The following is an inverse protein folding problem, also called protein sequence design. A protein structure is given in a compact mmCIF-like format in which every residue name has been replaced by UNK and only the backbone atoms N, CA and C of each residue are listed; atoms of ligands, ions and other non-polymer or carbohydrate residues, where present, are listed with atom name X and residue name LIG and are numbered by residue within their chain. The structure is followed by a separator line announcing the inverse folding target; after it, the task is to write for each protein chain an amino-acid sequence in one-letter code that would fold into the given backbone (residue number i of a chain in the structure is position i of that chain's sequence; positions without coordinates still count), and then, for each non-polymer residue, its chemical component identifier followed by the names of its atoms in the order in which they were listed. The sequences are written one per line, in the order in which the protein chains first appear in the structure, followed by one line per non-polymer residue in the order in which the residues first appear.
data_IF_783259866598
#
_entry.id   IF_783259866598
#
_cell.length_a   1.000
_cell.length_b   1.000
_cell.length_c   1.000
_cell.angle_alpha   90.00
_cell.angle_beta   90.00
_cell.angle_gamma   90.00
#
_symmetry.space_group_name_H-M   'P 1'
#
loop_
_entity.id
_entity.type
_entity.pdbx_description
1 polymer ?
2 polymer ?
3 non-polymer ?
4 non-polymer ?
5 non-polymer ?
6 non-polymer ?
7 water ?
#
loop_
_entity_poly.entity_id
_entity_poly.type
_entity_poly.pdbx_seq_one_letter_code
_entity_poly.pdbx_strand_id
2 'polydeoxyribonucleotide' '(DC)(DC)(DC)(DA)(DT)(DC)(DA)(DT)(DT)(DC)(DG)(DA)(DT)(DG)(DG)(DG)' ?
#
# COMPACT_ATOMS: atom_id res chain seq x y z
N UNK A 10 -27.97 -21.07 6.24
CA UNK A 10 -28.30 -21.13 7.69
C UNK A 10 -28.05 -19.73 8.30
N UNK A 11 -26.84 -19.17 8.17
CA UNK A 11 -26.47 -17.86 8.77
C UNK A 11 -26.88 -16.70 7.85
N UNK A 12 -27.79 -15.83 8.29
CA UNK A 12 -28.36 -14.73 7.47
C UNK A 12 -27.94 -13.37 8.05
N UNK A 13 -27.95 -12.35 7.20
CA UNK A 13 -27.43 -11.02 7.54
C UNK A 13 -28.59 -10.19 8.07
N UNK A 14 -28.31 -9.35 9.04
CA UNK A 14 -29.29 -8.38 9.58
C UNK A 14 -29.69 -7.41 8.47
N UNK A 15 -31.00 -7.15 8.25
CA UNK A 15 -31.43 -6.19 7.23
C UNK A 15 -30.74 -4.83 7.31
N UNK A 16 -30.57 -4.29 8.53
CA UNK A 16 -29.93 -2.98 8.75
C UNK A 16 -28.49 -3.04 8.22
N UNK A 17 -27.80 -4.19 8.39
CA UNK A 17 -26.37 -4.34 8.04
C UNK A 17 -26.30 -4.36 6.52
N UNK A 18 -27.26 -5.03 5.88
CA UNK A 18 -27.27 -5.13 4.40
C UNK A 18 -27.46 -3.72 3.86
N UNK A 19 -28.48 -3.01 4.33
CA UNK A 19 -28.88 -1.73 3.70
C UNK A 19 -27.84 -0.64 4.01
N UNK A 20 -27.16 -0.72 5.15
CA UNK A 20 -26.08 0.24 5.50
C UNK A 20 -24.81 -0.10 4.71
N UNK A 21 -24.54 -1.36 4.36
CA UNK A 21 -23.23 -1.74 3.74
C UNK A 21 -23.30 -1.89 2.22
N UNK A 22 -24.47 -2.15 1.62
CA UNK A 22 -24.54 -2.42 0.16
C UNK A 22 -25.06 -1.19 -0.55
N UNK A 23 -25.36 -0.11 0.18
CA UNK A 23 -25.85 1.13 -0.49
C UNK A 23 -24.73 1.65 -1.40
N UNK A 24 -25.03 1.81 -2.69
CA UNK A 24 -23.98 2.06 -3.70
C UNK A 24 -23.70 3.58 -3.85
N UNK A 25 -24.31 4.42 -3.03
CA UNK A 25 -23.88 5.83 -2.97
C UNK A 25 -23.20 6.20 -1.65
N UNK A 26 -23.06 5.27 -0.70
CA UNK A 26 -22.67 5.59 0.71
C UNK A 26 -21.60 4.60 1.20
N UNK A 27 -20.41 5.06 1.53
CA UNK A 27 -19.31 4.19 1.98
C UNK A 27 -19.43 3.81 3.45
N UNK A 28 -18.90 2.63 3.80
CA UNK A 28 -18.66 2.25 5.23
C UNK A 28 -17.22 1.76 5.41
N UNK A 29 -16.78 1.68 6.66
CA UNK A 29 -15.37 1.34 7.01
C UNK A 29 -15.30 -0.18 7.29
N UNK A 30 -16.04 -0.93 6.48
CA UNK A 30 -16.16 -2.41 6.48
C UNK A 30 -16.45 -2.91 5.07
N UNK A 31 -16.20 -4.19 4.85
CA UNK A 31 -16.51 -4.89 3.62
C UNK A 31 -17.28 -6.17 3.92
N UNK A 32 -18.46 -6.30 3.30
CA UNK A 32 -19.24 -7.55 3.31
C UNK A 32 -19.10 -8.22 1.95
N UNK A 33 -19.04 -9.54 2.00
CA UNK A 33 -18.98 -10.41 0.82
C UNK A 33 -20.00 -11.54 1.00
N UNK A 34 -21.04 -11.55 0.16
CA UNK A 34 -21.99 -12.69 0.01
C UNK A 34 -21.47 -13.57 -1.10
N UNK A 35 -21.44 -14.88 -0.87
CA UNK A 35 -20.87 -15.78 -1.90
C UNK A 35 -21.87 -16.92 -2.13
N UNK A 36 -21.79 -17.46 -3.35
CA UNK A 36 -22.64 -18.58 -3.84
C UNK A 36 -21.72 -19.40 -4.71
N UNK A 37 -21.83 -20.72 -4.59
CA UNK A 37 -21.04 -21.68 -5.41
C UNK A 37 -22.05 -22.54 -6.18
N UNK A 38 -21.89 -22.61 -7.50
CA UNK A 38 -22.70 -23.47 -8.38
C UNK A 38 -21.77 -24.43 -9.12
N UNK A 39 -22.18 -25.69 -9.28
CA UNK A 39 -21.53 -26.70 -10.14
C UNK A 39 -21.92 -26.46 -11.61
N UNK A 40 -20.96 -26.40 -12.54
CA UNK A 40 -21.20 -26.32 -14.00
C UNK A 40 -21.13 -27.73 -14.62
N UNK A 41 -22.26 -28.23 -15.12
CA UNK A 41 -22.33 -29.58 -15.74
C UNK A 41 -22.27 -29.45 -17.26
N UNK A 42 -22.44 -30.58 -17.95
CA UNK A 42 -22.67 -30.66 -19.43
C UNK A 42 -23.86 -29.74 -19.75
N UNK A 43 -23.58 -28.47 -20.05
CA UNK A 43 -24.59 -27.46 -20.42
C UNK A 43 -25.13 -26.73 -19.21
N UNK A 44 -25.67 -27.47 -18.23
CA UNK A 44 -26.50 -26.91 -17.12
C UNK A 44 -25.60 -26.38 -15.99
N UNK A 45 -26.19 -25.72 -15.01
CA UNK A 45 -25.57 -25.42 -13.68
C UNK A 45 -26.57 -25.73 -12.56
N UNK A 46 -26.22 -26.68 -11.66
CA UNK A 46 -27.03 -27.06 -10.47
C UNK A 46 -26.65 -26.18 -9.27
N UNK A 47 -27.60 -25.40 -8.74
CA UNK A 47 -27.44 -24.51 -7.55
C UNK A 47 -27.13 -25.37 -6.31
N UNK A 48 -26.09 -24.99 -5.54
CA UNK A 48 -25.61 -25.75 -4.35
C UNK A 48 -25.86 -24.93 -3.09
N UNK A 49 -27.14 -24.87 -2.70
CA UNK A 49 -27.73 -24.14 -1.54
C UNK A 49 -26.84 -24.27 -0.30
N UNK A 50 -26.23 -25.45 -0.08
CA UNK A 50 -25.30 -25.70 1.06
C UNK A 50 -24.09 -24.74 0.97
N UNK A 51 -23.62 -24.41 -0.25
CA UNK A 51 -22.43 -23.53 -0.47
C UNK A 51 -22.87 -22.10 -0.79
N UNK A 52 -23.50 -21.45 0.17
CA UNK A 52 -23.66 -19.98 0.09
C UNK A 52 -23.47 -19.46 1.50
N UNK A 53 -23.05 -18.20 1.63
CA UNK A 53 -23.02 -17.54 2.94
C UNK A 53 -22.48 -16.14 2.77
N UNK A 54 -22.14 -15.51 3.87
CA UNK A 54 -21.56 -14.15 3.79
C UNK A 54 -20.54 -14.06 4.92
N UNK A 55 -19.61 -13.15 4.69
CA UNK A 55 -18.62 -12.80 5.72
C UNK A 55 -18.28 -11.34 5.58
N UNK A 56 -17.44 -10.84 6.48
CA UNK A 56 -16.91 -9.45 6.42
C UNK A 56 -15.41 -9.51 6.71
N UNK A 57 -14.73 -8.41 6.49
CA UNK A 57 -13.27 -8.26 6.75
C UNK A 57 -13.03 -8.48 8.24
N UNK A 58 -11.84 -8.96 8.60
CA UNK A 58 -11.32 -8.79 9.99
C UNK A 58 -10.78 -7.37 10.13
N UNK A 59 -11.42 -6.55 10.96
CA UNK A 59 -11.07 -5.13 11.14
C UNK A 59 -9.61 -5.02 11.61
N UNK A 60 -8.89 -4.05 11.05
CA UNK A 60 -7.64 -3.46 11.59
C UNK A 60 -7.78 -3.24 13.10
N UNK A 61 -6.73 -3.51 13.88
CA UNK A 61 -6.84 -3.35 15.36
C UNK A 61 -5.45 -3.11 15.94
N UNK A 62 -5.06 -1.83 16.02
CA UNK A 62 -3.65 -1.48 16.30
C UNK A 62 -3.31 -1.74 17.78
N UNK A 63 -4.33 -1.83 18.66
CA UNK A 63 -4.19 -2.30 20.06
C UNK A 63 -3.54 -3.70 20.11
N UNK A 64 -3.66 -4.51 19.06
CA UNK A 64 -3.07 -5.87 18.96
C UNK A 64 -1.97 -5.93 17.89
N UNK A 65 -1.62 -4.82 17.24
CA UNK A 65 -0.72 -4.81 16.08
C UNK A 65 -1.27 -5.55 14.85
N UNK A 66 -2.60 -5.60 14.68
CA UNK A 66 -3.27 -6.37 13.60
C UNK A 66 -3.72 -5.39 12.52
N UNK A 67 -3.18 -5.49 11.31
CA UNK A 67 -3.54 -4.55 10.21
C UNK A 67 -4.66 -5.13 9.32
N UNK A 68 -5.46 -6.07 9.86
CA UNK A 68 -6.74 -6.47 9.26
C UNK A 68 -6.60 -7.61 8.27
N UNK A 69 -7.72 -8.21 7.85
CA UNK A 69 -7.70 -9.18 6.72
C UNK A 69 -8.96 -8.97 5.88
N UNK A 70 -8.76 -8.54 4.64
CA UNK A 70 -9.82 -8.10 3.70
C UNK A 70 -10.76 -9.27 3.41
N UNK A 71 -12.02 -8.95 3.13
CA UNK A 71 -13.12 -9.92 2.89
C UNK A 71 -12.71 -10.94 1.83
N UNK A 72 -12.10 -10.49 0.72
CA UNK A 72 -11.69 -11.43 -0.34
C UNK A 72 -10.75 -12.53 0.20
N UNK A 73 -9.79 -12.18 1.06
CA UNK A 73 -8.80 -13.15 1.63
C UNK A 73 -9.49 -14.03 2.67
N UNK A 74 -10.48 -13.49 3.38
CA UNK A 74 -11.31 -14.32 4.29
C UNK A 74 -12.02 -15.40 3.44
N UNK A 75 -12.47 -15.09 2.22
CA UNK A 75 -13.15 -16.08 1.35
C UNK A 75 -12.13 -17.14 0.94
N UNK A 76 -10.93 -16.74 0.52
CA UNK A 76 -9.87 -17.74 0.15
C UNK A 76 -9.57 -18.63 1.36
N UNK A 77 -9.60 -18.10 2.58
CA UNK A 77 -9.33 -18.88 3.81
C UNK A 77 -10.38 -20.01 3.94
N UNK A 78 -11.63 -19.78 3.53
CA UNK A 78 -12.72 -20.73 3.83
C UNK A 78 -12.88 -21.75 2.69
N UNK A 79 -12.13 -21.60 1.59
CA UNK A 79 -12.29 -22.46 0.38
C UNK A 79 -12.07 -23.93 0.74
N UNK A 80 -11.02 -24.30 1.50
CA UNK A 80 -10.82 -25.71 1.87
C UNK A 80 -12.06 -26.31 2.55
N UNK A 81 -12.69 -25.55 3.45
CA UNK A 81 -13.88 -26.02 4.19
C UNK A 81 -15.08 -26.15 3.23
N UNK A 82 -15.05 -25.57 2.04
CA UNK A 82 -16.16 -25.73 1.06
C UNK A 82 -16.13 -27.16 0.51
N UNK A 83 -14.95 -27.79 0.54
CA UNK A 83 -14.79 -29.18 0.06
C UNK A 83 -15.37 -29.27 -1.36
N UNK A 84 -14.89 -28.40 -2.26
CA UNK A 84 -15.14 -28.46 -3.72
C UNK A 84 -14.43 -29.70 -4.27
N UNK A 85 -15.14 -30.52 -5.03
CA UNK A 85 -14.63 -31.79 -5.63
C UNK A 85 -13.67 -31.40 -6.75
N UNK A 86 -12.37 -31.75 -6.65
CA UNK A 86 -11.40 -31.38 -7.68
C UNK A 86 -11.81 -31.90 -9.06
N UNK A 87 -12.67 -32.92 -9.11
CA UNK A 87 -13.10 -33.57 -10.37
C UNK A 87 -14.28 -32.81 -11.01
N UNK A 88 -14.82 -31.76 -10.40
CA UNK A 88 -15.95 -31.01 -11.00
C UNK A 88 -15.54 -29.57 -11.29
N UNK A 89 -16.30 -28.86 -12.12
CA UNK A 89 -16.04 -27.41 -12.41
C UNK A 89 -17.14 -26.60 -11.69
N UNK A 90 -16.73 -25.51 -11.06
CA UNK A 90 -17.62 -24.68 -10.20
C UNK A 90 -17.55 -23.21 -10.65
N UNK A 91 -18.65 -22.48 -10.48
CA UNK A 91 -18.62 -21.00 -10.62
C UNK A 91 -18.88 -20.46 -9.23
N UNK A 92 -17.95 -19.63 -8.74
CA UNK A 92 -18.11 -18.87 -7.46
C UNK A 92 -18.57 -17.47 -7.84
N UNK A 93 -19.64 -16.99 -7.21
CA UNK A 93 -20.10 -15.59 -7.36
C UNK A 93 -19.86 -14.89 -6.02
N UNK A 94 -19.25 -13.73 -6.08
CA UNK A 94 -19.14 -12.77 -4.95
C UNK A 94 -20.07 -11.60 -5.21
N UNK A 95 -20.77 -11.19 -4.18
CA UNK A 95 -21.41 -9.86 -4.13
C UNK A 95 -20.73 -9.13 -2.96
N UNK A 96 -19.86 -8.21 -3.33
CA UNK A 96 -18.89 -7.59 -2.39
C UNK A 96 -19.24 -6.11 -2.31
N UNK A 97 -19.35 -5.57 -1.08
CA UNK A 97 -19.73 -4.15 -0.88
C UNK A 97 -18.65 -3.19 -1.42
N UNK A 98 -17.36 -3.54 -1.40
CA UNK A 98 -16.27 -2.73 -1.99
C UNK A 98 -15.55 -3.62 -2.99
N UNK A 99 -15.08 -3.06 -4.11
CA UNK A 99 -14.25 -3.84 -5.06
C UNK A 99 -12.92 -4.21 -4.41
N UNK A 100 -12.32 -5.36 -4.80
CA UNK A 100 -11.04 -5.80 -4.25
C UNK A 100 -9.89 -4.80 -4.45
N UNK A 101 -9.03 -4.70 -3.44
CA UNK A 101 -7.87 -3.78 -3.46
C UNK A 101 -6.72 -4.49 -4.15
N UNK A 102 -5.71 -3.71 -4.52
CA UNK A 102 -4.39 -4.17 -5.01
C UNK A 102 -3.34 -4.07 -3.89
N UNK A 103 -3.29 -2.96 -3.17
CA UNK A 103 -2.09 -2.51 -2.42
C UNK A 103 -1.77 -3.42 -1.23
N UNK A 104 -2.75 -4.14 -0.67
CA UNK A 104 -2.44 -5.11 0.42
C UNK A 104 -2.12 -6.50 -0.15
N UNK A 105 -2.10 -6.66 -1.48
CA UNK A 105 -1.79 -7.93 -2.16
C UNK A 105 -3.02 -8.79 -2.44
N UNK A 106 -4.22 -8.30 -2.12
CA UNK A 106 -5.48 -9.08 -2.25
C UNK A 106 -5.76 -9.53 -3.70
N UNK A 107 -5.77 -8.63 -4.69
CA UNK A 107 -5.96 -9.01 -6.11
C UNK A 107 -4.96 -10.10 -6.53
N UNK A 108 -3.70 -9.98 -6.07
CA UNK A 108 -2.60 -10.91 -6.35
C UNK A 108 -2.90 -12.31 -5.85
N UNK A 109 -3.39 -12.44 -4.61
CA UNK A 109 -3.73 -13.75 -4.00
C UNK A 109 -4.94 -14.35 -4.73
N UNK A 110 -5.93 -13.54 -5.13
CA UNK A 110 -7.10 -14.07 -5.88
C UNK A 110 -6.62 -14.56 -7.24
N UNK A 111 -5.75 -13.80 -7.90
CA UNK A 111 -5.15 -14.27 -9.19
C UNK A 111 -4.46 -15.61 -8.94
N UNK A 112 -3.58 -15.71 -7.94
CA UNK A 112 -2.82 -16.95 -7.65
C UNK A 112 -3.81 -18.10 -7.44
N UNK A 113 -4.91 -17.79 -6.76
CA UNK A 113 -5.93 -18.82 -6.44
C UNK A 113 -6.51 -19.33 -7.76
N UNK A 114 -6.85 -18.43 -8.67
CA UNK A 114 -7.51 -18.81 -9.94
C UNK A 114 -6.54 -19.59 -10.83
N UNK A 115 -5.26 -19.21 -10.82
CA UNK A 115 -4.23 -19.91 -11.63
C UNK A 115 -4.03 -21.33 -11.09
N UNK A 116 -4.10 -21.49 -9.77
CA UNK A 116 -3.83 -22.78 -9.10
C UNK A 116 -5.07 -23.67 -9.19
N UNK A 117 -6.28 -23.10 -9.31
CA UNK A 117 -7.55 -23.87 -9.26
C UNK A 117 -8.36 -23.60 -10.52
N UNK A 118 -7.98 -24.24 -11.63
CA UNK A 118 -8.56 -24.00 -12.98
C UNK A 118 -9.97 -24.61 -13.09
N UNK A 119 -10.44 -25.39 -12.12
CA UNK A 119 -11.83 -25.92 -12.09
C UNK A 119 -12.79 -24.88 -11.46
N UNK A 120 -12.26 -23.75 -10.97
CA UNK A 120 -13.07 -22.69 -10.28
C UNK A 120 -13.15 -21.48 -11.20
N UNK A 121 -14.37 -21.08 -11.59
CA UNK A 121 -14.61 -19.83 -12.35
C UNK A 121 -15.20 -18.77 -11.42
N UNK A 122 -14.69 -17.53 -11.42
CA UNK A 122 -15.06 -16.51 -10.41
C UNK A 122 -15.84 -15.39 -11.10
N UNK A 123 -16.91 -14.95 -10.46
CA UNK A 123 -17.68 -13.79 -10.94
C UNK A 123 -17.78 -12.84 -9.75
N UNK A 124 -17.41 -11.57 -9.92
CA UNK A 124 -17.41 -10.57 -8.82
C UNK A 124 -18.38 -9.50 -9.26
N UNK A 125 -19.42 -9.22 -8.48
CA UNK A 125 -20.21 -8.00 -8.55
C UNK A 125 -19.91 -7.12 -7.35
N UNK A 126 -19.44 -5.90 -7.62
CA UNK A 126 -19.12 -4.91 -6.59
C UNK A 126 -20.26 -3.89 -6.49
N UNK A 127 -20.66 -3.58 -5.28
CA UNK A 127 -21.61 -2.47 -5.04
C UNK A 127 -20.93 -1.13 -5.30
N UNK A 128 -19.68 -0.96 -4.87
CA UNK A 128 -18.95 0.33 -4.92
C UNK A 128 -17.52 0.07 -5.35
N UNK A 129 -16.88 1.08 -5.95
CA UNK A 129 -15.46 0.95 -6.39
C UNK A 129 -14.56 1.44 -5.26
N UNK A 130 -13.64 0.60 -4.83
CA UNK A 130 -12.71 0.93 -3.73
C UNK A 130 -11.55 1.77 -4.24
N UNK A 131 -11.76 3.06 -4.50
CA UNK A 131 -10.68 3.88 -5.11
C UNK A 131 -9.88 4.61 -4.03
N UNK A 132 -10.13 4.34 -2.75
CA UNK A 132 -9.21 4.75 -1.68
C UNK A 132 -7.86 4.11 -2.03
N UNK A 133 -7.84 2.89 -2.55
CA UNK A 133 -6.59 2.25 -3.00
C UNK A 133 -6.20 2.91 -4.32
N UNK A 134 -5.08 3.65 -4.39
CA UNK A 134 -4.70 4.35 -5.62
C UNK A 134 -4.45 3.38 -6.78
N UNK A 135 -4.20 2.10 -6.50
CA UNK A 135 -3.95 1.06 -7.53
C UNK A 135 -5.23 0.24 -7.77
N UNK A 136 -6.40 0.82 -7.51
CA UNK A 136 -7.70 0.12 -7.68
C UNK A 136 -7.90 -0.32 -9.14
N UNK A 137 -7.48 0.48 -10.11
CA UNK A 137 -7.63 0.10 -11.53
C UNK A 137 -6.86 -1.20 -11.79
N UNK A 138 -5.65 -1.29 -11.22
CA UNK A 138 -4.74 -2.41 -11.51
C UNK A 138 -5.35 -3.68 -10.88
N UNK A 139 -6.04 -3.55 -9.75
CA UNK A 139 -6.76 -4.66 -9.10
C UNK A 139 -7.84 -5.19 -10.06
N UNK A 140 -8.69 -4.30 -10.61
CA UNK A 140 -9.83 -4.72 -11.47
C UNK A 140 -9.30 -5.34 -12.77
N UNK A 141 -8.26 -4.75 -13.35
CA UNK A 141 -7.63 -5.29 -14.59
C UNK A 141 -6.95 -6.65 -14.33
N UNK A 142 -6.27 -6.81 -13.20
CA UNK A 142 -5.58 -8.08 -12.86
C UNK A 142 -6.62 -9.20 -12.74
N UNK A 143 -7.72 -8.93 -12.05
CA UNK A 143 -8.79 -9.95 -11.85
C UNK A 143 -9.39 -10.31 -13.21
N UNK A 144 -9.69 -9.32 -14.04
CA UNK A 144 -10.21 -9.61 -15.39
C UNK A 144 -9.21 -10.49 -16.15
N UNK A 145 -7.93 -10.14 -16.14
CA UNK A 145 -6.84 -10.81 -16.90
C UNK A 145 -6.70 -12.26 -16.42
N UNK A 146 -7.02 -12.54 -15.15
CA UNK A 146 -6.99 -13.90 -14.56
C UNK A 146 -8.26 -14.68 -14.92
N UNK A 147 -9.24 -14.05 -15.56
CA UNK A 147 -10.41 -14.75 -16.12
C UNK A 147 -11.64 -14.53 -15.25
N UNK A 148 -11.55 -13.74 -14.19
CA UNK A 148 -12.70 -13.38 -13.35
C UNK A 148 -13.61 -12.44 -14.13
N UNK A 149 -14.92 -12.64 -14.03
CA UNK A 149 -15.89 -11.65 -14.56
C UNK A 149 -15.93 -10.56 -13.50
N UNK A 150 -15.63 -9.32 -13.86
CA UNK A 150 -15.66 -8.17 -12.92
C UNK A 150 -16.83 -7.28 -13.34
N UNK A 151 -17.78 -7.06 -12.44
CA UNK A 151 -19.04 -6.37 -12.77
C UNK A 151 -19.43 -5.46 -11.61
N UNK A 152 -20.32 -4.51 -11.89
CA UNK A 152 -21.02 -3.67 -10.89
C UNK A 152 -22.37 -4.29 -10.56
N UNK A 153 -22.76 -4.30 -9.28
CA UNK A 153 -24.09 -4.71 -8.84
C UNK A 153 -25.11 -3.74 -9.41
N UNK A 154 -26.20 -4.26 -9.97
CA UNK A 154 -27.41 -3.49 -10.34
C UNK A 154 -28.53 -3.97 -9.42
N UNK A 155 -29.72 -3.44 -9.68
CA UNK A 155 -30.99 -3.76 -8.98
C UNK A 155 -31.12 -5.28 -8.89
N UNK A 156 -30.96 -6.00 -9.98
CA UNK A 156 -31.15 -7.48 -9.96
C UNK A 156 -30.23 -8.12 -8.92
N UNK A 157 -28.97 -7.71 -8.83
CA UNK A 157 -28.02 -8.35 -7.87
C UNK A 157 -28.37 -7.94 -6.44
N UNK A 158 -28.74 -6.67 -6.23
CA UNK A 158 -29.11 -6.24 -4.86
C UNK A 158 -30.33 -7.02 -4.39
N UNK A 159 -31.32 -7.15 -5.27
CA UNK A 159 -32.59 -7.82 -4.92
C UNK A 159 -32.27 -9.29 -4.67
N UNK A 160 -31.43 -9.90 -5.50
CA UNK A 160 -31.08 -11.33 -5.26
C UNK A 160 -30.42 -11.49 -3.88
N UNK A 161 -29.51 -10.58 -3.50
CA UNK A 161 -28.76 -10.70 -2.22
C UNK A 161 -29.70 -10.49 -1.04
N UNK A 162 -30.59 -9.52 -1.14
CA UNK A 162 -31.65 -9.32 -0.12
C UNK A 162 -32.43 -10.62 0.03
N UNK A 163 -32.88 -11.20 -1.09
CA UNK A 163 -33.81 -12.34 -1.09
C UNK A 163 -33.07 -13.57 -0.53
N UNK A 164 -31.77 -13.68 -0.83
CA UNK A 164 -31.00 -14.91 -0.57
C UNK A 164 -30.25 -14.83 0.76
N UNK A 165 -29.70 -13.70 1.15
CA UNK A 165 -28.73 -13.66 2.27
C UNK A 165 -29.29 -12.97 3.51
N UNK A 166 -30.34 -12.16 3.36
CA UNK A 166 -30.80 -11.29 4.45
C UNK A 166 -31.96 -11.96 5.22
N UNK A 167 -32.00 -11.71 6.52
CA UNK A 167 -33.08 -12.15 7.45
C UNK A 167 -34.25 -11.16 7.31
N UNK A 168 -34.94 -11.15 6.16
CA UNK A 168 -35.97 -10.13 5.84
C UNK A 168 -37.28 -10.48 6.54
N UNK A 169 -37.49 -11.71 7.03
CA UNK A 169 -38.76 -12.14 7.67
C UNK A 169 -39.98 -11.93 6.76
N UNK A 170 -39.80 -11.88 5.42
CA UNK A 170 -40.92 -11.79 4.47
C UNK A 170 -40.95 -10.44 3.76
N UNK A 171 -40.11 -9.50 4.17
CA UNK A 171 -40.14 -8.10 3.68
C UNK A 171 -39.49 -8.05 2.30
N UNK A 172 -40.20 -7.68 1.20
CA UNK A 172 -39.57 -7.52 -0.10
C UNK A 172 -38.41 -6.52 -0.06
N UNK A 173 -37.49 -6.61 -1.02
CA UNK A 173 -36.38 -5.65 -1.16
C UNK A 173 -36.98 -4.26 -1.42
N UNK A 174 -36.52 -3.24 -0.71
CA UNK A 174 -36.96 -1.84 -0.90
C UNK A 174 -35.77 -1.05 -1.43
N UNK A 175 -35.65 -0.80 -2.74
CA UNK A 175 -34.44 -0.15 -3.24
C UNK A 175 -34.22 1.21 -2.59
N UNK A 176 -32.99 1.58 -2.22
CA UNK A 176 -32.67 2.95 -1.73
C UNK A 176 -32.79 3.93 -2.89
N UNK A 177 -33.02 5.20 -2.62
CA UNK A 177 -33.01 6.28 -3.65
C UNK A 177 -31.67 6.31 -4.39
N UNK A 178 -31.67 6.45 -5.71
CA UNK A 178 -30.43 6.62 -6.48
C UNK A 178 -29.76 5.29 -6.82
N UNK A 179 -30.34 4.17 -6.41
CA UNK A 179 -29.73 2.84 -6.71
C UNK A 179 -29.33 2.77 -8.18
N UNK A 180 -30.28 2.95 -9.10
CA UNK A 180 -30.05 2.77 -10.57
C UNK A 180 -29.03 3.79 -11.08
N UNK A 181 -29.17 5.05 -10.67
CA UNK A 181 -28.28 6.15 -11.11
C UNK A 181 -26.84 5.80 -10.68
N UNK A 182 -26.66 5.35 -9.45
CA UNK A 182 -25.29 5.05 -8.93
C UNK A 182 -24.73 3.81 -9.65
N UNK A 183 -25.56 2.81 -9.90
CA UNK A 183 -25.11 1.59 -10.62
C UNK A 183 -24.65 1.97 -12.03
N UNK A 184 -25.39 2.83 -12.70
CA UNK A 184 -25.01 3.22 -14.10
C UNK A 184 -23.67 3.95 -14.06
N UNK A 185 -23.52 4.94 -13.19
CA UNK A 185 -22.29 5.76 -13.11
C UNK A 185 -21.10 4.83 -12.80
N UNK A 186 -21.26 3.92 -11.85
CA UNK A 186 -20.14 3.02 -11.48
C UNK A 186 -19.83 2.14 -12.69
N UNK A 187 -20.88 1.69 -13.37
CA UNK A 187 -20.76 0.78 -14.54
C UNK A 187 -19.90 1.48 -15.59
N UNK A 188 -20.11 2.78 -15.77
CA UNK A 188 -19.35 3.59 -16.75
C UNK A 188 -17.89 3.68 -16.32
N UNK A 189 -17.61 3.78 -15.01
CA UNK A 189 -16.21 3.92 -14.52
C UNK A 189 -15.54 2.59 -14.72
N UNK A 190 -16.26 1.51 -14.44
CA UNK A 190 -15.65 0.17 -14.56
C UNK A 190 -15.36 -0.18 -16.01
N UNK A 191 -16.26 0.18 -16.92
CA UNK A 191 -16.06 -0.10 -18.36
C UNK A 191 -14.82 0.64 -18.85
N UNK A 192 -14.67 1.93 -18.56
CA UNK A 192 -13.48 2.74 -18.97
C UNK A 192 -12.20 2.06 -18.45
N UNK A 193 -12.22 1.51 -17.23
CA UNK A 193 -11.05 0.82 -16.62
C UNK A 193 -10.77 -0.48 -17.38
N UNK A 194 -11.82 -1.22 -17.78
CA UNK A 194 -11.61 -2.57 -18.41
C UNK A 194 -11.35 -2.44 -19.91
N UNK A 195 -11.60 -1.27 -20.51
CA UNK A 195 -11.34 -1.11 -21.96
C UNK A 195 -9.87 -1.29 -22.28
N UNK A 196 -8.97 -0.89 -21.36
CA UNK A 196 -7.49 -0.99 -21.54
C UNK A 196 -6.98 -2.36 -21.04
N UNK B 10 32.85 14.68 -6.55
CA UNK B 10 32.79 15.14 -7.96
C UNK B 10 31.32 15.39 -8.35
N UNK B 11 30.31 14.61 -7.97
CA UNK B 11 28.90 14.84 -8.40
C UNK B 11 28.14 15.76 -7.44
N UNK B 12 27.81 17.00 -7.83
CA UNK B 12 27.39 18.06 -6.86
C UNK B 12 25.99 18.59 -7.20
N UNK B 13 25.22 18.98 -6.19
CA UNK B 13 23.81 19.38 -6.32
C UNK B 13 23.77 20.89 -6.56
N UNK B 14 22.87 21.34 -7.41
CA UNK B 14 22.58 22.77 -7.62
C UNK B 14 22.11 23.40 -6.31
N UNK B 15 22.68 24.53 -5.84
CA UNK B 15 22.25 25.14 -4.58
C UNK B 15 20.73 25.40 -4.51
N UNK B 16 20.11 25.84 -5.62
CA UNK B 16 18.65 26.12 -5.69
C UNK B 16 17.88 24.81 -5.43
N UNK B 17 18.36 23.70 -5.98
CA UNK B 17 17.75 22.35 -5.81
C UNK B 17 17.85 21.98 -4.33
N UNK B 18 19.02 22.20 -3.70
CA UNK B 18 19.22 21.82 -2.28
C UNK B 18 18.25 22.64 -1.45
N UNK B 19 18.21 23.95 -1.63
CA UNK B 19 17.48 24.81 -0.68
C UNK B 19 15.97 24.67 -0.90
N UNK B 20 15.50 24.37 -2.11
CA UNK B 20 14.06 24.10 -2.34
C UNK B 20 13.69 22.70 -1.85
N UNK B 21 14.58 21.71 -1.92
CA UNK B 21 14.20 20.32 -1.56
C UNK B 21 14.47 20.00 -0.08
N UNK B 22 15.38 20.69 0.59
CA UNK B 22 15.74 20.33 1.97
C UNK B 22 15.09 21.33 2.93
N UNK B 23 14.34 22.28 2.41
CA UNK B 23 13.60 23.25 3.28
C UNK B 23 12.68 22.46 4.21
N UNK B 24 12.79 22.64 5.52
CA UNK B 24 12.03 21.78 6.45
C UNK B 24 10.67 22.40 6.79
N UNK B 25 10.25 23.48 6.14
CA UNK B 25 8.83 23.90 6.22
C UNK B 25 8.00 23.17 5.17
N UNK B 26 7.72 23.86 4.05
CA UNK B 26 6.97 23.26 2.91
C UNK B 26 7.93 22.50 1.98
N UNK B 27 7.43 21.39 1.47
CA UNK B 27 8.25 20.41 0.74
C UNK B 27 7.99 20.48 -0.75
N UNK B 28 8.42 19.43 -1.47
CA UNK B 28 8.39 19.38 -2.96
C UNK B 28 7.84 18.02 -3.37
N UNK B 29 7.49 17.87 -4.64
CA UNK B 29 6.86 16.65 -5.20
C UNK B 29 7.98 15.73 -5.70
N UNK B 30 9.11 15.79 -5.00
CA UNK B 30 10.29 14.92 -5.23
C UNK B 30 11.03 14.67 -3.91
N UNK B 31 11.92 13.70 -3.96
CA UNK B 31 12.73 13.32 -2.81
C UNK B 31 14.19 13.28 -3.23
N UNK B 32 15.03 13.95 -2.46
CA UNK B 32 16.51 13.86 -2.59
C UNK B 32 17.05 13.05 -1.42
N UNK B 33 18.11 12.30 -1.71
CA UNK B 33 18.83 11.52 -0.70
C UNK B 33 20.33 11.73 -0.93
N UNK B 34 21.01 12.26 0.09
CA UNK B 34 22.48 12.36 0.13
C UNK B 34 22.97 11.21 1.00
N UNK B 35 23.98 10.48 0.56
CA UNK B 35 24.40 9.31 1.36
C UNK B 35 25.92 9.39 1.56
N UNK B 36 26.38 8.77 2.65
CA UNK B 36 27.80 8.65 3.07
C UNK B 36 27.96 7.27 3.67
N UNK B 37 29.05 6.59 3.33
CA UNK B 37 29.31 5.20 3.78
C UNK B 37 30.69 5.22 4.42
N UNK B 38 30.80 4.76 5.67
CA UNK B 38 32.05 4.73 6.48
C UNK B 38 32.25 3.31 7.03
N UNK B 39 33.49 2.83 7.09
CA UNK B 39 33.88 1.54 7.71
C UNK B 39 34.08 1.75 9.21
N UNK B 40 33.53 0.88 10.07
CA UNK B 40 33.82 0.87 11.53
C UNK B 40 34.87 -0.21 11.84
N UNK B 41 36.07 0.20 12.25
CA UNK B 41 37.23 -0.68 12.52
C UNK B 41 37.63 -0.54 14.00
N UNK B 42 37.60 -1.65 14.74
CA UNK B 42 37.94 -1.74 16.20
C UNK B 42 37.34 -0.54 16.94
N UNK B 43 36.03 -0.30 16.79
CA UNK B 43 35.26 0.74 17.51
C UNK B 43 35.44 2.14 16.92
N UNK B 44 36.41 2.32 16.01
CA UNK B 44 36.79 3.62 15.40
C UNK B 44 35.89 3.87 14.18
N UNK B 45 36.20 4.89 13.37
CA UNK B 45 35.41 5.34 12.19
C UNK B 45 36.36 5.97 11.17
N UNK B 46 36.52 5.39 9.97
CA UNK B 46 37.34 5.94 8.86
C UNK B 46 36.44 6.15 7.63
N UNK B 47 36.30 7.42 7.18
CA UNK B 47 35.45 7.85 6.04
C UNK B 47 35.94 7.22 4.72
N UNK B 48 35.02 6.75 3.86
CA UNK B 48 35.30 6.26 2.48
C UNK B 48 34.77 7.26 1.46
N UNK B 49 35.53 8.36 1.27
CA UNK B 49 35.26 9.51 0.37
C UNK B 49 34.68 9.06 -0.98
N UNK B 50 35.17 7.93 -1.53
CA UNK B 50 34.65 7.33 -2.79
C UNK B 50 33.14 7.04 -2.66
N UNK B 51 32.66 6.66 -1.47
CA UNK B 51 31.26 6.22 -1.21
C UNK B 51 30.45 7.37 -0.60
N UNK B 52 30.32 8.47 -1.31
CA UNK B 52 29.31 9.49 -0.94
C UNK B 52 28.70 9.98 -2.24
N UNK B 53 27.44 10.39 -2.19
CA UNK B 53 26.85 10.99 -3.39
C UNK B 53 25.40 11.30 -3.10
N UNK B 54 24.62 11.57 -4.12
CA UNK B 54 23.20 11.92 -3.89
C UNK B 54 22.42 11.46 -5.11
N UNK B 55 21.13 11.28 -4.88
CA UNK B 55 20.22 10.87 -5.97
C UNK B 55 18.84 11.42 -5.64
N UNK B 56 17.89 11.19 -6.54
CA UNK B 56 16.48 11.54 -6.30
C UNK B 56 15.60 10.39 -6.79
N UNK B 57 14.34 10.41 -6.40
CA UNK B 57 13.35 9.41 -6.85
C UNK B 57 13.27 9.42 -8.39
N UNK B 58 12.93 8.28 -8.96
CA UNK B 58 12.42 8.21 -10.36
C UNK B 58 10.94 8.58 -10.33
N UNK B 59 10.58 9.73 -10.90
CA UNK B 59 9.20 10.26 -10.86
C UNK B 59 8.22 9.27 -11.51
N UNK B 60 7.07 9.08 -10.85
CA UNK B 60 5.87 8.37 -11.36
C UNK B 60 5.57 8.82 -12.80
N UNK B 61 5.13 7.91 -13.66
CA UNK B 61 4.54 8.28 -14.97
C UNK B 61 3.50 7.25 -15.36
N UNK B 62 2.27 7.38 -14.86
CA UNK B 62 1.16 6.41 -15.06
C UNK B 62 0.74 6.31 -16.53
N UNK B 63 0.87 7.39 -17.28
CA UNK B 63 0.58 7.45 -18.74
C UNK B 63 1.44 6.40 -19.48
N UNK B 64 2.60 6.03 -18.93
CA UNK B 64 3.54 5.05 -19.54
C UNK B 64 3.64 3.77 -18.71
N UNK B 65 2.77 3.58 -17.71
CA UNK B 65 2.77 2.38 -16.85
C UNK B 65 3.89 2.34 -15.81
N UNK B 66 4.59 3.45 -15.52
CA UNK B 66 5.68 3.49 -14.52
C UNK B 66 5.18 4.10 -13.20
N UNK B 67 5.18 3.31 -12.14
CA UNK B 67 4.76 3.69 -10.76
C UNK B 67 5.82 4.50 -9.99
N UNK B 68 6.97 4.78 -10.59
CA UNK B 68 8.05 5.54 -9.92
C UNK B 68 8.91 4.66 -9.03
N UNK B 69 10.08 5.16 -8.63
CA UNK B 69 10.93 4.43 -7.66
C UNK B 69 11.45 5.42 -6.62
N UNK B 70 11.06 5.23 -5.37
CA UNK B 70 11.36 6.17 -4.26
C UNK B 70 12.88 6.20 -4.05
N UNK B 71 13.39 7.31 -3.56
CA UNK B 71 14.81 7.62 -3.30
C UNK B 71 15.48 6.50 -2.50
N UNK B 72 14.80 6.00 -1.48
CA UNK B 72 15.38 4.97 -0.59
C UNK B 72 15.63 3.69 -1.39
N UNK B 73 14.73 3.29 -2.30
CA UNK B 73 14.93 2.07 -3.12
C UNK B 73 16.00 2.30 -4.18
N UNK B 74 16.10 3.54 -4.69
CA UNK B 74 17.23 3.88 -5.62
C UNK B 74 18.55 3.67 -4.87
N UNK B 75 18.62 3.99 -3.56
CA UNK B 75 19.88 3.78 -2.80
C UNK B 75 20.16 2.27 -2.76
N UNK B 76 19.16 1.46 -2.39
CA UNK B 76 19.35 -0.01 -2.32
C UNK B 76 19.80 -0.55 -3.69
N UNK B 77 19.32 0.02 -4.80
CA UNK B 77 19.73 -0.38 -6.17
C UNK B 77 21.25 -0.19 -6.33
N UNK B 78 21.86 0.83 -5.72
CA UNK B 78 23.27 1.16 -6.02
C UNK B 78 24.24 0.46 -5.05
N UNK B 79 23.73 -0.26 -4.06
CA UNK B 79 24.59 -0.86 -3.00
C UNK B 79 25.61 -1.83 -3.60
N UNK B 80 25.23 -2.71 -4.55
CA UNK B 80 26.20 -3.62 -5.17
C UNK B 80 27.39 -2.86 -5.80
N UNK B 81 27.15 -1.70 -6.40
CA UNK B 81 28.22 -0.89 -7.04
C UNK B 81 29.16 -0.30 -5.97
N UNK B 82 28.76 -0.24 -4.71
CA UNK B 82 29.67 0.26 -3.64
C UNK B 82 30.69 -0.82 -3.28
N UNK B 83 30.40 -2.07 -3.63
CA UNK B 83 31.34 -3.20 -3.42
C UNK B 83 31.76 -3.24 -1.94
N UNK B 84 30.76 -3.29 -1.05
CA UNK B 84 30.96 -3.40 0.42
C UNK B 84 31.47 -4.81 0.72
N UNK B 85 32.51 -4.92 1.56
CA UNK B 85 33.06 -6.20 2.05
C UNK B 85 32.04 -6.81 3.02
N UNK B 86 31.42 -7.96 2.69
CA UNK B 86 30.27 -8.44 3.48
C UNK B 86 30.70 -8.84 4.90
N UNK B 87 31.99 -9.01 5.17
CA UNK B 87 32.55 -9.33 6.51
C UNK B 87 32.81 -8.06 7.33
N UNK B 88 32.65 -6.86 6.76
CA UNK B 88 33.07 -5.64 7.49
C UNK B 88 31.82 -4.89 7.94
N UNK B 89 32.00 -4.09 8.99
CA UNK B 89 30.88 -3.29 9.57
C UNK B 89 30.97 -1.89 8.95
N UNK B 90 29.86 -1.44 8.38
CA UNK B 90 29.76 -0.11 7.73
C UNK B 90 28.64 0.69 8.38
N UNK B 91 28.86 2.00 8.51
CA UNK B 91 27.78 2.94 8.89
C UNK B 91 27.39 3.72 7.63
N UNK B 92 26.13 3.58 7.23
CA UNK B 92 25.54 4.28 6.07
C UNK B 92 24.72 5.41 6.68
N UNK B 93 24.85 6.61 6.16
CA UNK B 93 24.09 7.79 6.63
C UNK B 93 23.31 8.32 5.43
N UNK B 94 22.01 8.52 5.63
CA UNK B 94 21.12 9.13 4.62
C UNK B 94 20.75 10.50 5.15
N UNK B 95 20.82 11.51 4.31
CA UNK B 95 20.14 12.80 4.56
C UNK B 95 19.06 12.90 3.49
N UNK B 96 17.83 12.66 3.90
CA UNK B 96 16.70 12.40 2.98
C UNK B 96 15.69 13.54 3.15
N UNK B 97 15.17 14.08 2.05
CA UNK B 97 14.32 15.30 2.14
C UNK B 97 12.93 14.93 2.67
N UNK B 98 12.47 13.71 2.43
CA UNK B 98 11.21 13.16 3.00
C UNK B 98 11.58 11.91 3.80
N UNK B 99 10.93 11.67 4.93
CA UNK B 99 11.05 10.36 5.63
C UNK B 99 10.52 9.21 4.76
N UNK B 100 11.12 8.01 4.87
CA UNK B 100 10.68 6.85 4.09
C UNK B 100 9.21 6.46 4.37
N UNK B 101 8.53 6.04 3.30
CA UNK B 101 7.10 5.66 3.30
C UNK B 101 7.01 4.19 3.71
N UNK B 102 5.80 3.77 4.04
CA UNK B 102 5.41 2.37 4.32
C UNK B 102 4.68 1.82 3.09
N UNK B 103 3.71 2.57 2.59
CA UNK B 103 2.60 2.04 1.74
C UNK B 103 3.14 1.52 0.39
N UNK B 104 4.25 2.07 -0.11
CA UNK B 104 4.83 1.62 -1.40
C UNK B 104 5.81 0.45 -1.15
N UNK B 105 5.93 -0.02 0.09
CA UNK B 105 6.78 -1.17 0.48
C UNK B 105 8.21 -0.78 0.81
N UNK B 106 8.56 0.50 0.77
CA UNK B 106 9.96 0.99 0.91
C UNK B 106 10.56 0.69 2.28
N UNK B 107 9.89 0.98 3.39
CA UNK B 107 10.38 0.62 4.74
C UNK B 107 10.62 -0.89 4.83
N UNK B 108 9.73 -1.70 4.24
CA UNK B 108 9.83 -3.17 4.16
C UNK B 108 11.12 -3.63 3.49
N UNK B 109 11.47 -3.03 2.34
CA UNK B 109 12.70 -3.39 1.60
C UNK B 109 13.93 -2.92 2.38
N UNK B 110 13.88 -1.77 3.06
CA UNK B 110 15.06 -1.32 3.88
C UNK B 110 15.20 -2.26 5.08
N UNK B 111 14.09 -2.64 5.71
CA UNK B 111 14.15 -3.63 6.81
C UNK B 111 14.77 -4.92 6.27
N UNK B 112 14.31 -5.43 5.13
CA UNK B 112 14.84 -6.70 4.54
C UNK B 112 16.34 -6.53 4.31
N UNK B 113 16.74 -5.36 3.84
CA UNK B 113 18.16 -5.08 3.53
C UNK B 113 18.97 -5.16 4.83
N UNK B 114 18.47 -4.57 5.93
CA UNK B 114 19.19 -4.54 7.23
C UNK B 114 19.23 -5.96 7.83
N UNK B 115 18.19 -6.75 7.64
CA UNK B 115 18.17 -8.16 8.12
C UNK B 115 19.15 -9.00 7.32
N UNK B 116 19.31 -8.73 6.02
CA UNK B 116 20.17 -9.51 5.10
C UNK B 116 21.62 -9.09 5.31
N UNK B 117 21.87 -7.86 5.74
CA UNK B 117 23.22 -7.28 5.92
C UNK B 117 23.38 -6.77 7.35
N UNK B 118 23.68 -7.68 8.28
CA UNK B 118 23.67 -7.34 9.73
C UNK B 118 24.93 -6.55 10.11
N UNK B 119 25.92 -6.44 9.22
CA UNK B 119 27.15 -5.65 9.45
C UNK B 119 26.92 -4.18 9.04
N UNK B 120 25.77 -3.86 8.45
CA UNK B 120 25.38 -2.47 8.09
C UNK B 120 24.66 -1.81 9.26
N UNK B 121 25.10 -0.62 9.65
CA UNK B 121 24.37 0.27 10.59
C UNK B 121 23.87 1.48 9.79
N UNK B 122 22.56 1.69 9.79
CA UNK B 122 21.95 2.74 8.95
C UNK B 122 21.49 3.86 9.87
N UNK B 123 21.71 5.08 9.42
CA UNK B 123 21.35 6.29 10.18
C UNK B 123 20.63 7.16 9.19
N UNK B 124 19.39 7.52 9.48
CA UNK B 124 18.57 8.30 8.53
C UNK B 124 18.30 9.63 9.24
N UNK B 125 18.61 10.71 8.54
CA UNK B 125 18.25 12.07 9.00
C UNK B 125 17.27 12.61 7.98
N UNK B 126 16.02 12.84 8.39
CA UNK B 126 14.97 13.36 7.49
C UNK B 126 14.82 14.86 7.70
N UNK B 127 14.72 15.61 6.61
CA UNK B 127 14.34 17.05 6.66
C UNK B 127 12.86 17.22 7.07
N UNK B 128 11.99 16.40 6.54
CA UNK B 128 10.53 16.52 6.71
C UNK B 128 9.95 15.14 7.03
N UNK B 129 8.80 15.10 7.65
CA UNK B 129 8.12 13.80 7.85
C UNK B 129 7.09 13.63 6.74
N UNK B 130 7.16 12.49 6.06
CA UNK B 130 6.27 12.19 4.91
C UNK B 130 4.93 11.65 5.42
N UNK B 131 4.04 12.52 5.87
CA UNK B 131 2.76 12.04 6.47
C UNK B 131 1.65 12.04 5.43
N UNK B 132 1.96 12.33 4.17
CA UNK B 132 1.05 12.03 3.06
C UNK B 132 0.73 10.54 3.08
N UNK B 133 1.70 9.69 3.41
CA UNK B 133 1.45 8.23 3.56
C UNK B 133 0.75 8.06 4.91
N UNK B 134 -0.51 7.57 4.94
CA UNK B 134 -1.25 7.39 6.19
C UNK B 134 -0.55 6.42 7.17
N UNK B 135 0.30 5.53 6.67
CA UNK B 135 1.04 4.55 7.52
C UNK B 135 2.47 5.03 7.81
N UNK B 136 2.69 6.34 7.77
CA UNK B 136 4.04 6.94 7.97
C UNK B 136 4.61 6.55 9.33
N UNK B 137 3.77 6.50 10.38
CA UNK B 137 4.25 6.12 11.73
C UNK B 137 4.85 4.71 11.67
N UNK B 138 4.15 3.80 10.99
CA UNK B 138 4.52 2.36 10.96
C UNK B 138 5.84 2.23 10.22
N UNK B 139 6.08 3.07 9.18
CA UNK B 139 7.38 3.11 8.48
C UNK B 139 8.51 3.46 9.45
N UNK B 140 8.34 4.54 10.23
CA UNK B 140 9.41 5.04 11.13
C UNK B 140 9.65 4.02 12.26
N UNK B 141 8.59 3.43 12.80
CA UNK B 141 8.70 2.40 13.86
C UNK B 141 9.39 1.13 13.31
N UNK B 142 9.03 0.70 12.10
CA UNK B 142 9.64 -0.50 11.47
C UNK B 142 11.15 -0.25 11.28
N UNK B 143 11.56 0.91 10.75
CA UNK B 143 13.01 1.21 10.56
C UNK B 143 13.73 1.20 11.92
N UNK B 144 13.17 1.87 12.92
CA UNK B 144 13.76 1.79 14.27
C UNK B 144 13.89 0.32 14.71
N UNK B 145 12.82 -0.47 14.59
CA UNK B 145 12.77 -1.88 15.11
C UNK B 145 13.80 -2.75 14.37
N UNK B 146 14.16 -2.40 13.13
CA UNK B 146 15.20 -3.08 12.32
C UNK B 146 16.60 -2.60 12.72
N UNK B 147 16.71 -1.60 13.60
CA UNK B 147 17.96 -1.14 14.22
C UNK B 147 18.49 0.10 13.53
N UNK B 148 17.72 0.72 12.64
CA UNK B 148 18.13 2.00 12.02
C UNK B 148 17.99 3.11 13.09
N UNK B 149 18.91 4.07 13.09
CA UNK B 149 18.74 5.33 13.86
C UNK B 149 17.89 6.24 12.99
N UNK B 150 16.72 6.65 13.47
CA UNK B 150 15.80 7.52 12.70
C UNK B 150 15.77 8.88 13.39
N UNK B 151 16.11 9.95 12.68
CA UNK B 151 16.35 11.26 13.31
C UNK B 151 15.79 12.34 12.38
N UNK B 152 15.56 13.52 12.94
CA UNK B 152 15.28 14.76 12.15
C UNK B 152 16.59 15.52 11.86
N UNK B 153 16.71 16.07 10.65
CA UNK B 153 17.82 16.96 10.29
C UNK B 153 17.72 18.23 11.13
N UNK B 154 18.84 18.62 11.72
CA UNK B 154 19.02 19.97 12.34
C UNK B 154 20.02 20.76 11.51
N UNK B 155 20.26 22.01 11.90
CA UNK B 155 21.28 22.94 11.34
C UNK B 155 22.59 22.21 11.03
N UNK B 156 23.12 21.43 11.95
CA UNK B 156 24.41 20.72 11.75
C UNK B 156 24.34 19.81 10.51
N UNK B 157 23.24 19.08 10.30
CA UNK B 157 23.12 18.15 9.14
C UNK B 157 22.91 18.97 7.87
N UNK B 158 22.08 20.00 7.93
CA UNK B 158 21.86 20.85 6.71
C UNK B 158 23.20 21.44 6.26
N UNK B 159 23.96 21.99 7.21
CA UNK B 159 25.27 22.62 6.91
C UNK B 159 26.21 21.54 6.36
N UNK B 160 26.27 20.38 6.98
CA UNK B 160 27.13 19.30 6.43
C UNK B 160 26.75 18.98 4.98
N UNK B 161 25.47 18.90 4.63
CA UNK B 161 25.04 18.50 3.27
C UNK B 161 25.39 19.58 2.27
N UNK B 162 25.09 20.82 2.63
CA UNK B 162 25.56 22.02 1.87
C UNK B 162 27.06 21.94 1.63
N UNK B 163 27.85 21.69 2.68
CA UNK B 163 29.33 21.74 2.58
C UNK B 163 29.80 20.59 1.68
N UNK B 164 29.18 19.43 1.78
CA UNK B 164 29.70 18.16 1.18
C UNK B 164 29.13 17.93 -0.21
N UNK B 165 27.85 18.20 -0.44
CA UNK B 165 27.16 17.71 -1.66
C UNK B 165 26.78 18.85 -2.58
N UNK B 166 26.77 20.10 -2.14
CA UNK B 166 26.27 21.23 -2.97
C UNK B 166 27.42 21.92 -3.73
N UNK B 167 27.12 22.36 -4.96
CA UNK B 167 28.02 23.20 -5.78
C UNK B 167 27.91 24.66 -5.31
N UNK B 168 28.38 24.97 -4.11
CA UNK B 168 28.15 26.27 -3.43
C UNK B 168 29.03 27.36 -4.04
N UNK B 169 30.07 27.00 -4.81
CA UNK B 169 31.01 27.98 -5.44
C UNK B 169 31.71 28.83 -4.37
N UNK B 170 31.77 28.36 -3.12
CA UNK B 170 32.49 29.02 -2.01
C UNK B 170 31.54 29.72 -1.04
N UNK B 171 30.23 29.74 -1.29
CA UNK B 171 29.23 30.43 -0.42
C UNK B 171 29.00 29.55 0.82
N UNK B 172 29.27 30.01 2.06
CA UNK B 172 28.84 29.28 3.26
C UNK B 172 27.32 29.00 3.28
N UNK B 173 26.92 27.99 4.03
CA UNK B 173 25.49 27.64 4.24
C UNK B 173 24.76 28.86 4.81
N UNK B 174 23.59 29.20 4.27
CA UNK B 174 22.75 30.31 4.80
C UNK B 174 21.45 29.67 5.27
N UNK B 175 21.17 29.55 6.58
CA UNK B 175 19.93 28.89 6.99
C UNK B 175 18.72 29.68 6.50
N UNK B 176 17.65 28.99 6.07
CA UNK B 176 16.35 29.63 5.74
C UNK B 176 15.64 30.01 7.04
N UNK B 177 14.72 30.96 6.99
CA UNK B 177 13.90 31.34 8.19
C UNK B 177 13.12 30.11 8.70
N UNK B 178 13.01 29.94 10.02
CA UNK B 178 12.20 28.85 10.59
C UNK B 178 12.95 27.54 10.67
N UNK B 179 14.21 27.50 10.24
CA UNK B 179 14.93 26.18 10.21
C UNK B 179 14.87 25.54 11.59
N UNK B 180 15.33 26.23 12.64
CA UNK B 180 15.43 25.63 14.00
C UNK B 180 14.04 25.32 14.53
N UNK B 181 13.10 26.23 14.34
CA UNK B 181 11.70 26.07 14.79
C UNK B 181 11.13 24.78 14.17
N UNK B 182 11.28 24.60 12.86
CA UNK B 182 10.71 23.41 12.16
C UNK B 182 11.42 22.15 12.63
N UNK B 183 12.75 22.19 12.79
CA UNK B 183 13.53 21.01 13.25
C UNK B 183 13.03 20.58 14.64
N UNK B 184 12.79 21.52 15.54
CA UNK B 184 12.39 21.18 16.93
C UNK B 184 11.00 20.54 16.91
N UNK B 185 10.06 21.16 16.19
CA UNK B 185 8.67 20.67 16.10
C UNK B 185 8.69 19.25 15.51
N UNK B 186 9.43 19.03 14.44
CA UNK B 186 9.48 17.69 13.82
C UNK B 186 10.10 16.69 14.80
N UNK B 187 11.14 17.12 15.51
CA UNK B 187 11.84 16.29 16.52
C UNK B 187 10.81 15.81 17.54
N UNK B 188 9.93 16.71 17.98
CA UNK B 188 8.88 16.40 18.97
C UNK B 188 7.90 15.38 18.42
N UNK B 189 7.51 15.51 17.15
CA UNK B 189 6.54 14.56 16.55
C UNK B 189 7.23 13.21 16.37
N UNK B 190 8.50 13.20 16.01
CA UNK B 190 9.22 11.91 15.77
C UNK B 190 9.46 11.20 17.09
N UNK B 191 9.78 11.93 18.16
CA UNK B 191 9.97 11.29 19.48
C UNK B 191 8.65 10.63 19.92
N UNK B 192 7.52 11.33 19.80
CA UNK B 192 6.17 10.77 20.13
C UNK B 192 5.92 9.46 19.36
N UNK B 193 6.31 9.40 18.08
CA UNK B 193 6.14 8.21 17.22
C UNK B 193 7.06 7.09 17.72
N UNK B 194 8.31 7.41 18.06
CA UNK B 194 9.26 6.32 18.40
C UNK B 194 9.13 5.93 19.88
N UNK B 195 8.44 6.72 20.71
CA UNK B 195 8.46 6.48 22.18
C UNK B 195 7.91 5.07 22.46
N UNK B 196 6.95 4.61 21.65
CA UNK B 196 6.29 3.28 21.74
C UNK B 196 6.31 2.56 20.37
X LIG E 1 -7.53 -6.07 0.00
X LIG F 1 -9.41 -6.75 -1.09
X LIG G 1 2.26 -1.96 -3.15
X LIG G 1 3.36 -1.85 -2.09
X LIG G 1 1.14 -0.97 -2.83
X LIG G 1 2.83 -1.64 -4.52
X LIG G 1 1.71 -3.39 -3.15
X LIG H 1 -35.71 -14.48 -8.92
X LIG H 1 -35.09 -15.03 -10.19
X LIG H 1 -35.90 -16.22 -10.63
X LIG H 1 -37.29 -15.70 -11.02
X LIG H 1 -37.97 -15.04 -9.83
X LIG H 1 -37.08 -13.93 -9.28
X LIG H 1 -34.93 -13.37 -8.36
X LIG H 1 -34.18 -13.35 -6.94
X LIG H 1 -33.92 -11.85 -6.88
X LIG H 1 -32.92 -14.16 -7.17
X LIG H 1 -34.95 -13.81 -5.73
X LIG H 1 -33.68 -15.44 -10.05
X LIG H 1 -32.84 -15.79 -11.39
X LIG H 1 -31.47 -15.17 -11.20
X LIG H 1 -32.76 -17.30 -11.55
X LIG H 1 -33.59 -15.16 -12.56
X LIG H 1 -36.02 -17.15 -9.50
X LIG H 1 -34.82 -17.93 -8.76
X LIG H 1 -33.95 -16.93 -8.02
X LIG H 1 -35.47 -18.90 -7.80
X LIG H 1 -34.04 -18.65 -9.85
X LIG H 1 -38.08 -16.83 -11.52
X LIG H 1 -37.79 -17.41 -13.00
X LIG H 1 -36.88 -16.41 -13.69
X LIG H 1 -37.12 -18.77 -12.83
X LIG H 1 -39.13 -17.53 -13.68
X LIG H 1 -39.25 -14.46 -10.29
X LIG H 1 -39.48 -13.27 -11.36
X LIG H 1 -40.61 -13.78 -12.25
X LIG H 1 -39.89 -12.03 -10.58
X LIG H 1 -38.19 -13.06 -12.14
X LIG H 1 -37.65 -13.27 -8.11
X LIG H 1 -38.77 -13.75 -7.07
X LIG H 1 -38.67 -12.69 -5.98
X LIG H 1 -40.10 -13.71 -7.79
X LIG H 1 -38.41 -15.13 -6.54
X LIG I 1 8.63 4.76 -0.54
X LIG J 1 10.41 5.58 0.70
X LIG K 1 5.66 11.24 26.75
X LIG K 1 5.57 12.62 26.13
X LIG K 1 5.51 11.40 28.27
X LIG K 1 6.99 10.60 26.44
X LIG K 1 4.55 10.34 26.22
X LIG L 1 7.63 13.82 29.95
X LIG L 1 7.76 14.97 30.95
X LIG L 1 8.23 12.56 30.53
X LIG L 1 8.35 14.16 28.66
X LIG L 1 6.12 13.60 29.66
#
# INVERSE_FOLDING_TARGET
MEASPASGPRHLMDPHIFTSNFNNGIGRHKTYLCYEVERLDNGTSVKMDQHRGFLHNQAKNLLCGFYGRHAALRFLDLVPSLQLDPAQIYRVTWFISWSPCFSWGCAGEVRAFLQENTHVRLRIFAARIYDYDPLYKEALQMLRDAGAQVSIMTYDEFKHCWDTFVDHQGCPFQPWDGLDEHSQALSGRLRAILQNQGN
MEASPASGPRHLMDPHIFTSNFNNGIGRHKTYLCYEVERLDNGTSVKMDQHRGFLHNQAKNLLCGFYGRHAALRFLDLVPSLQLDPAQIYRVTWFISWSPCFSWGCAGEVRAFLQENTHVRLRIFAARIYDYDPLYKEALQMLRDAGAQVSIMTYDEFKHCWDTFVDHQGCPFQPWDGLDEHSQALSGRLRAILQNQGN
ZN ZN
CL CL
PO4 P O1 O2 O3 O4
IHP C1 C2 C3 C4 C5 C6 O11 P1 O21 O31 O41 O12 P2 O22 O32 O42 O13 P3 O23 O33 O43 O14 P4 O24 O34 O44 O15 P5 O25 O35 O45 O16 P6 O26 O36 O46
ZN ZN
CL CL
PO4 P O1 O2 O3 O4
PO4 P O1 O2 O3 O4
#
